data_IF_720260684973
#
_entry.id   IF_720260684973
#
_cell.length_a   1.000
_cell.length_b   1.000
_cell.length_c   1.000
_cell.angle_alpha   90.00
_cell.angle_beta   90.00
_cell.angle_gamma   90.00
#
_symmetry.space_group_name_H-M   'P 1'
#
loop_
_entity.id
_entity.type
_entity.pdbx_description
1 polymer ?
#
# COMPACT_ATOMS: atom_id res chain seq x y z
N UNK A 1 -21.49 -0.91 -8.53
CA UNK A 1 -20.46 -1.48 -9.06
C UNK A 1 -21.31 -2.98 -9.53
N UNK A 2 -20.82 -3.41 -7.61
CA UNK A 2 -21.19 -5.09 -7.99
C UNK A 2 -22.24 -5.70 -8.26
N UNK A 3 -23.53 -4.98 -8.09
CA UNK A 3 -24.70 -4.98 -8.20
C UNK A 3 -25.27 -5.04 -9.84
N UNK A 4 -24.17 -4.46 -10.57
CA UNK A 4 -24.76 -4.60 -11.79
C UNK A 4 -23.57 -5.10 -12.69
N UNK A 5 -22.29 -5.73 -12.01
CA UNK A 5 -21.72 -6.98 -12.37
C UNK A 5 -22.76 -8.31 -12.14
N UNK A 6 -23.68 -8.63 -10.76
CA UNK A 6 -24.20 -9.99 -11.04
C UNK A 6 -25.20 -9.42 -12.08
N UNK A 7 -26.27 -8.32 -12.35
CA UNK A 7 -27.35 -8.22 -13.49
C UNK A 7 -26.62 -8.31 -14.64
N UNK A 8 -25.10 -8.12 -14.67
CA UNK A 8 -24.39 -8.40 -16.46
C UNK A 8 -24.32 -9.85 -16.18
N UNK A 9 -24.43 -10.78 -15.12
CA UNK A 9 -23.39 -12.27 -15.41
C UNK A 9 -21.97 -12.24 -15.31
N UNK A 10 -21.10 -11.28 -14.68
CA UNK A 10 -20.05 -11.27 -14.53
C UNK A 10 -19.44 -12.79 -13.61
N UNK A 11 -18.69 -13.74 -14.32
CA UNK A 11 -18.71 -14.52 -13.38
C UNK A 11 -17.80 -14.44 -12.14
N UNK A 12 -16.52 -13.75 -11.96
CA UNK A 12 -16.05 -13.68 -11.06
C UNK A 12 -15.18 -12.23 -10.60
N UNK A 13 -15.05 -11.70 -9.53
CA UNK A 13 -14.29 -10.27 -9.94
C UNK A 13 -13.30 -11.00 -8.53
N UNK A 14 -12.08 -9.95 -8.63
CA UNK A 14 -10.75 -9.74 -8.35
C UNK A 14 -11.36 -8.51 -7.63
N UNK A 15 -11.16 -8.52 -6.37
CA UNK A 15 -11.14 -7.24 -5.64
C UNK A 15 -9.56 -6.77 -4.80
N UNK A 16 -9.14 -6.03 -5.15
CA UNK A 16 -8.10 -5.20 -4.42
C UNK A 16 -8.98 -4.37 -3.02
N UNK A 17 -8.43 -5.06 -2.21
CA UNK A 17 -8.85 -4.66 -0.81
C UNK A 17 -7.69 -4.28 -0.16
N UNK A 18 -8.33 -3.56 1.68
CA UNK A 18 -6.81 -3.00 2.47
C UNK A 18 -6.75 -4.14 3.59
N UNK A 19 -5.09 -3.81 3.94
CA UNK A 19 -5.08 -4.95 4.55
C UNK A 19 -5.61 -6.05 5.76
N UNK A 20 -7.04 -5.26 6.58
CA UNK A 20 -6.99 -5.18 7.71
C UNK A 20 -8.79 -4.86 7.04
N UNK A 21 -10.02 -5.64 6.16
CA UNK A 21 -11.04 -4.95 6.30
C UNK A 21 -11.73 -5.35 7.24
N UNK A 22 -13.06 -4.86 8.18
CA UNK A 22 -13.45 -4.93 9.13
C UNK A 22 -14.79 -3.91 9.22
N UNK A 23 -15.55 -4.30 9.08
CA UNK A 23 -17.18 -3.76 9.38
C UNK A 23 -17.20 -2.74 10.59
N UNK A 24 -16.80 -3.07 11.74
CA UNK A 24 -16.66 -2.62 12.78
C UNK A 24 -15.76 -1.96 13.48
N UNK A 25 -14.77 -1.74 12.01
CA UNK A 25 -13.19 -1.04 12.60
C UNK A 25 -14.07 0.84 12.84
N UNK A 26 -13.59 1.50 13.99
CA UNK A 26 -13.43 3.12 13.94
C UNK A 26 -12.73 3.70 12.79
N UNK A 27 -11.67 2.74 12.09
CA UNK A 27 -10.90 3.68 11.25
C UNK A 27 -11.83 3.53 9.54
N UNK A 28 -12.03 4.32 8.60
CA UNK A 28 -13.13 4.56 7.56
C UNK A 28 -12.52 3.54 6.62
N UNK A 29 -11.34 3.56 6.18
CA UNK A 29 -10.84 2.63 5.11
C UNK A 29 -10.96 1.72 5.35
N UNK A 30 -10.77 0.64 6.68
CA UNK A 30 -11.12 -0.63 7.25
C UNK A 30 -12.31 -0.60 7.11
N UNK A 31 -13.54 -0.17 7.63
CA UNK A 31 -15.00 -0.30 7.28
C UNK A 31 -15.52 -0.18 5.82
N UNK A 32 -14.96 0.13 5.00
CA UNK A 32 -15.32 0.89 3.85
C UNK A 32 -14.71 -0.31 2.71
N UNK A 33 -13.72 -0.84 3.03
CA UNK A 33 -13.03 -2.23 2.75
C UNK A 33 -13.93 -3.64 2.72
N UNK A 34 -14.36 -3.59 4.43
CA UNK A 34 -14.98 -4.41 5.33
C UNK A 34 -16.19 -4.62 3.86
N UNK A 35 -17.40 -3.60 4.27
CA UNK A 35 -18.51 -3.31 3.80
C UNK A 35 -18.83 -3.77 2.18
N UNK A 36 -17.52 -3.62 1.63
CA UNK A 36 -17.01 -3.96 0.10
C UNK A 36 -17.54 -5.50 -0.03
N UNK A 37 -16.54 -6.05 1.00
CA UNK A 37 -16.42 -7.48 0.96
C UNK A 37 -17.49 -8.06 1.19
N UNK A 38 -18.01 -7.67 2.18
CA UNK A 38 -19.18 -8.32 2.35
C UNK A 38 -20.72 -8.74 1.65
N UNK A 39 -20.41 -7.18 0.77
CA UNK A 39 -21.72 -7.03 0.18
C UNK A 39 -21.12 -7.52 -1.53
N UNK A 40 -19.89 -7.77 -1.90
CA UNK A 40 -19.53 -8.99 -2.97
C UNK A 40 -19.82 -10.15 -2.60
N UNK A 41 -19.81 -10.97 -1.52
CA UNK A 41 -19.57 -11.97 -0.72
C UNK A 41 -21.16 -12.25 -0.79
N UNK A 42 -22.15 -11.57 -0.47
CA UNK A 42 -23.31 -11.73 -0.38
C UNK A 42 -24.21 -11.55 -1.62
N UNK A 43 -23.44 -11.08 -2.70
CA UNK A 43 -24.10 -10.78 -4.63
C UNK A 43 -24.39 -12.17 -5.14
N UNK A 44 -23.31 -13.42 -4.91
CA UNK A 44 -23.58 -14.51 -5.44
C UNK A 44 -22.30 -14.88 -6.61
N UNK A 45 -21.89 -13.55 -6.96
CA UNK A 45 -21.14 -13.47 -7.86
C UNK A 45 -19.48 -14.59 -7.32
N UNK A 46 -18.93 -15.31 -7.74
CA UNK A 46 -17.59 -15.48 -7.44
C UNK A 46 -17.04 -14.45 -7.55
N UNK A 47 -15.29 -14.52 -6.00
CA UNK A 47 -14.93 -13.66 -6.21
C UNK A 47 -13.49 -13.88 -5.53
N UNK A 48 -12.39 -13.36 -5.02
CA UNK A 48 -11.42 -13.34 -4.80
C UNK A 48 -10.68 -12.08 -4.41
N UNK A 49 -10.64 -12.05 -2.74
CA UNK A 49 -10.05 -10.85 -2.51
C UNK A 49 -8.34 -10.69 -2.71
N UNK A 50 -7.96 -9.49 -3.21
CA UNK A 50 -6.47 -9.30 -2.61
C UNK A 50 -6.03 -8.45 -1.21
N UNK A 51 -5.84 -8.63 -0.30
CA UNK A 51 -5.40 -7.29 0.70
C UNK A 51 -4.38 -7.07 0.75
N UNK A 52 -4.24 -5.65 0.25
CA UNK A 52 -3.07 -5.27 0.58
C UNK A 52 -2.92 -3.84 1.07
N UNK A 53 -1.87 -3.64 1.90
CA UNK A 53 -1.64 -2.50 3.03
C UNK A 53 -1.05 -1.26 2.04
N UNK A 54 0.11 -1.18 2.65
CA UNK A 54 1.00 0.52 2.27
C UNK A 54 1.88 0.38 0.49
N UNK A 55 2.04 0.96 -0.33
CA UNK A 55 2.54 0.14 -1.46
C UNK A 55 3.53 1.13 -1.51
N UNK A 56 4.86 0.37 -2.09
CA UNK A 56 6.11 1.30 -2.40
C UNK A 56 6.06 2.35 -3.22
N UNK A 57 5.28 2.34 -4.11
CA UNK A 57 4.76 3.30 -4.94
C UNK A 57 4.37 4.87 -4.00
N UNK A 58 3.93 4.64 -3.14
CA UNK A 58 3.59 5.79 -1.86
C UNK A 58 4.32 6.55 -1.34
N UNK A 59 5.83 6.17 -1.92
CA UNK A 59 7.00 6.75 -0.97
C UNK A 59 7.27 7.55 -2.21
N UNK A 60 7.41 7.86 -3.58
CA UNK A 60 7.16 9.02 -4.29
C UNK A 60 6.66 10.22 -4.09
N UNK A 61 5.63 10.22 -3.02
CA UNK A 61 4.96 11.38 -2.52
C UNK A 61 6.04 12.68 -1.72
N UNK A 62 7.11 11.58 -1.12
CA UNK A 62 7.91 11.92 -0.50
C UNK A 62 9.51 12.42 -1.39
N UNK A 63 9.43 12.55 -2.46
CA UNK A 63 10.47 12.68 -3.66
C UNK A 63 10.72 14.30 -3.27
N UNK A 64 9.90 15.71 -3.05
CA UNK A 64 9.70 16.67 -3.28
C UNK A 64 11.04 17.07 -1.64
N UNK A 65 10.84 16.36 -0.57
CA UNK A 65 11.30 16.62 0.73
C UNK A 65 12.87 15.60 0.59
N UNK A 66 12.62 14.66 0.47
CA UNK A 66 14.22 13.99 -0.25
C UNK A 66 15.07 14.45 -0.74
N UNK A 67 14.71 15.11 -2.35
CA UNK A 67 15.52 15.72 -3.34
C UNK A 67 16.00 17.17 -2.50
N UNK A 68 15.10 17.87 -1.83
CA UNK A 68 15.71 19.39 -1.59
C UNK A 68 15.95 19.16 0.29
N UNK A 69 15.82 18.03 1.37
CA UNK A 69 16.73 18.13 2.26
C UNK A 69 17.64 16.91 2.62
N UNK A 70 16.95 15.72 1.90
CA UNK A 70 17.78 14.44 2.18
C UNK A 70 16.53 13.77 3.45
N UNK A 71 15.52 14.35 3.41
CA UNK A 71 14.51 13.84 4.13
C UNK A 71 13.47 12.69 3.94
N UNK A 72 12.78 11.81 4.61
CA UNK A 72 11.85 11.20 4.26
C UNK A 72 11.15 11.26 5.76
N UNK A 73 9.66 12.05 5.74
CA UNK A 73 8.76 12.95 6.55
C UNK A 73 7.79 11.92 6.49
N UNK A 74 7.47 11.24 7.30
CA UNK A 74 6.24 10.57 7.59
C UNK A 74 5.77 10.67 8.97
N UNK A 75 4.40 10.70 9.53
CA UNK A 75 4.19 10.43 11.15
C UNK A 75 3.93 9.00 11.58
N UNK A 76 4.89 8.66 11.17
CA UNK A 76 5.31 6.84 11.35
C UNK A 76 5.80 6.51 12.50
N UNK A 77 6.28 7.20 13.29
CA UNK A 77 7.10 6.80 14.82
C UNK A 77 7.94 5.53 14.43
N UNK A 78 7.58 4.15 15.08
CA UNK A 78 9.06 3.29 15.08
C UNK A 78 7.77 2.07 13.97
N UNK A 79 7.15 2.58 13.37
CA UNK A 79 5.67 1.56 12.44
C UNK A 79 7.07 0.60 11.43
N UNK A 80 6.55 -0.24 11.30
CA UNK A 80 7.37 -1.32 10.35
C UNK A 80 5.98 -1.90 9.52
N UNK A 81 6.39 -1.47 8.33
CA UNK A 81 5.54 -1.90 7.35
C UNK A 81 5.90 -2.79 6.10
N UNK A 82 4.75 -3.84 5.60
CA UNK A 82 5.08 -4.46 5.19
C UNK A 82 4.74 -4.36 2.76
N UNK A 83 5.34 -3.09 2.86
CA UNK A 83 4.87 -2.11 2.04
C UNK A 83 5.27 -3.06 0.35
N UNK A 84 4.33 -3.15 -0.49
CA UNK A 84 4.11 -4.33 -1.44
C UNK A 84 4.33 -3.02 -2.63
N UNK A 85 4.64 -4.08 -3.85
CA UNK A 85 5.30 -3.48 -5.06
C UNK A 85 3.72 -3.67 -6.01
N UNK A 86 3.27 -2.63 -6.59
CA UNK A 86 2.10 -2.51 -7.73
C UNK A 86 2.01 -3.33 -8.70
N UNK A 87 3.41 -3.55 -9.25
CA UNK A 87 3.63 -4.84 -10.70
C UNK A 87 3.88 -6.43 -9.91
N UNK A 88 4.13 -6.65 -8.24
CA UNK A 88 3.47 -7.87 -7.69
C UNK A 88 2.04 -8.16 -7.80
N UNK A 89 1.29 -7.07 -7.10
CA UNK A 89 -0.03 -6.97 -7.33
C UNK A 89 -0.86 -7.30 -8.21
N UNK A 90 -0.35 -6.50 -9.52
CA UNK A 90 -0.99 -6.81 -10.94
C UNK A 90 -0.41 -7.86 -11.33
N UNK A 91 0.44 -8.69 -11.44
CA UNK A 91 1.00 -9.79 -11.89
C UNK A 91 0.19 -11.02 -11.07
N UNK A 92 -0.10 -10.97 -9.40
CA UNK A 92 -0.61 -11.90 -8.63
C UNK A 92 -2.42 -11.69 -9.21
N UNK A 93 -2.83 -10.99 -9.35
CA UNK A 93 -4.05 -10.29 -9.87
C UNK A 93 -4.21 -11.11 -11.01
N UNK A 94 -3.20 -10.85 -12.52
CA UNK A 94 -3.62 -11.52 -13.51
C UNK A 94 -3.72 -13.31 -13.66
N UNK A 95 -2.55 -13.88 -12.81
CA UNK A 95 -2.73 -15.13 -12.24
C UNK A 95 -4.44 -15.08 -11.92
N UNK A 96 -4.69 -14.66 -10.57
CA UNK A 96 -5.95 -14.88 -10.23
C UNK A 96 -7.32 -14.76 -11.32
N UNK A 97 -6.90 -13.58 -11.97
CA UNK A 97 -8.08 -13.84 -13.26
C UNK A 97 -8.01 -14.53 -14.62
N UNK A 98 -6.86 -15.47 -14.69
CA UNK A 98 -6.58 -16.14 -15.60
C UNK A 98 -6.30 -17.88 -15.30
N UNK A 99 -6.21 -17.90 -14.23
CA UNK A 99 -6.10 -19.12 -13.33
C UNK A 99 -7.41 -19.75 -12.81
N UNK A 100 -7.34 -20.94 -12.33
CA UNK A 100 -8.48 -21.37 -11.30
C UNK A 100 -8.49 -22.01 -10.22
N UNK A 101 -9.40 -21.96 -9.24
CA UNK A 101 -9.49 -22.64 -8.02
C UNK A 101 -8.68 -21.28 -7.10
N UNK A 102 -9.18 -20.23 -6.95
CA UNK A 102 -9.26 -18.74 -6.68
C UNK A 102 -10.82 -18.03 -5.77
N UNK A 103 -11.56 -18.94 -6.44
CA UNK A 103 -12.82 -18.67 -6.19
C UNK A 103 -13.05 -18.71 -4.87
N UNK A 104 -13.70 -17.20 -3.97
CA UNK A 104 -13.83 -17.17 -2.53
C UNK A 104 -12.52 -17.36 -1.44
N UNK A 105 -11.72 -17.07 -2.63
CA UNK A 105 -10.10 -16.81 -1.85
C UNK A 105 -9.76 -16.20 -1.26
N UNK A 106 -9.38 -15.39 -0.27
CA UNK A 106 -8.53 -14.26 0.70
C UNK A 106 -7.35 -14.26 0.07
N UNK A 107 -6.32 -13.25 -0.18
CA UNK A 107 -4.57 -13.15 -0.22
C UNK A 107 -4.50 -12.46 0.61
N UNK A 108 -3.63 -12.32 1.42
CA UNK A 108 -3.04 -11.41 1.90
C UNK A 108 -1.75 -10.86 1.43
N UNK A 109 -1.74 -9.89 0.95
CA UNK A 109 -0.37 -9.85 -0.37
C UNK A 109 0.49 -8.56 -0.29
N UNK A 110 1.37 -8.83 0.39
CA UNK A 110 2.74 -7.96 1.31
C UNK A 110 4.07 -8.00 0.40
N UNK A 111 4.94 -7.10 0.89
CA UNK A 111 6.22 -6.77 0.37
C UNK A 111 6.76 -8.36 1.24
N UNK A 112 8.15 -8.67 0.88
CA UNK A 112 8.53 -9.29 1.25
C UNK A 112 9.57 -8.98 2.78
N UNK A 113 9.78 -8.00 3.02
CA UNK A 113 10.16 -7.41 4.15
C UNK A 113 9.49 -6.21 5.09
N UNK A 114 8.90 -6.28 6.08
CA UNK A 114 8.54 -5.80 7.20
C UNK A 114 9.54 -4.45 7.39
N UNK A 115 9.95 -2.84 7.19
CA UNK A 115 10.66 -2.09 7.12
C UNK A 115 10.02 -0.94 8.39
N UNK A 116 10.89 -0.04 8.82
CA UNK A 116 10.73 0.85 9.49
C UNK A 116 11.17 2.09 8.65
N UNK A 117 10.39 3.50 8.60
CA UNK A 117 11.20 4.14 7.82
C UNK A 117 12.27 4.99 7.69
N UNK A 118 12.92 4.60 9.21
CA UNK A 118 14.65 4.51 9.38
C UNK A 118 15.10 3.95 8.09
N UNK A 119 14.99 2.37 8.09
CA UNK A 119 15.26 1.35 7.26
C UNK A 119 15.14 1.52 5.55
N UNK A 120 13.66 2.26 5.29
CA UNK A 120 13.21 2.90 4.17
C UNK A 120 14.44 3.39 3.79
N UNK A 121 14.69 4.52 4.61
CA UNK A 121 15.77 5.73 4.53
C UNK A 121 17.21 5.03 4.00
N UNK A 122 17.38 4.18 4.75
CA UNK A 122 18.58 3.39 4.27
C UNK A 122 18.81 3.18 3.00
N UNK A 123 17.71 2.11 2.85
CA UNK A 123 17.65 1.49 1.66
C UNK A 123 17.59 2.61 0.28
N UNK A 124 16.98 3.94 0.73
CA UNK A 124 17.25 4.82 -0.63
C UNK A 124 18.21 5.27 -0.36
N UNK A 125 19.01 5.77 0.82
CA UNK A 125 20.63 6.06 0.83
C UNK A 125 20.90 5.03 0.27
N UNK A 126 20.94 4.26 -0.05
CA UNK A 126 22.35 3.20 -0.35
C UNK A 126 21.72 3.67 -2.06
N UNK A 127 20.56 2.99 -2.41
CA UNK A 127 19.92 3.44 -3.72
C UNK A 127 20.44 4.34 -5.08
N UNK A 128 19.94 5.59 -3.97
CA UNK A 128 20.72 7.57 -4.80
C UNK A 128 21.97 7.64 -4.16
N UNK A 129 23.14 6.80 -3.73
CA UNK A 129 24.51 7.24 -3.22
C UNK A 129 24.35 8.52 -2.72
N UNK A 130 23.42 9.13 -1.51
CA UNK A 130 23.00 10.43 -1.30
C UNK A 130 22.56 10.24 0.27
N UNK A 131 22.92 10.62 1.49
CA UNK A 131 22.50 10.89 2.33
C UNK A 131 20.93 10.98 2.47
N UNK A 132 20.11 10.25 2.95
CA UNK A 132 18.68 10.00 3.14
C UNK A 132 18.19 9.58 4.41
N UNK A 133 17.58 10.57 5.54
CA UNK A 133 17.46 10.50 7.16
C UNK A 133 15.85 10.41 6.96
N UNK A 134 15.12 9.32 8.13
CA UNK A 134 13.82 9.67 8.30
C UNK A 134 13.44 10.66 9.58
N UNK A 135 12.65 11.50 9.51
CA UNK A 135 12.24 11.98 10.20
C UNK A 135 10.43 11.92 10.58
N UNK A 136 10.27 11.59 11.82
CA UNK A 136 9.14 11.61 12.32
C UNK A 136 8.37 12.83 12.52
N UNK A 137 7.41 13.09 11.66
CA UNK A 137 6.92 14.36 12.03
C UNK A 137 5.45 14.10 12.90
N UNK A 138 5.05 14.96 13.80
CA UNK A 138 3.91 15.21 14.50
C UNK A 138 3.08 15.73 13.04
N UNK A 139 1.74 14.11 13.80
CA UNK A 139 0.84 14.03 12.89
C UNK A 139 -0.30 15.21 12.24
N UNK A 140 -0.16 16.01 13.43
CA UNK A 140 -1.09 17.68 13.26
C UNK A 140 0.00 17.97 11.63
N UNK A 141 1.16 18.56 12.08
CA UNK A 141 1.91 19.30 11.06
C UNK A 141 2.14 18.62 9.74
N UNK A 142 1.81 17.02 9.87
CA UNK A 142 2.08 16.51 8.52
C UNK A 142 0.64 16.78 7.76
N UNK A 143 -0.52 16.29 8.74
CA UNK A 143 -1.95 17.18 7.81
C UNK A 143 -1.85 18.75 7.74
N UNK A 144 -1.30 19.41 8.09
CA UNK A 144 -1.09 20.68 7.91
C UNK A 144 -0.36 21.13 6.56
N UNK A 145 0.58 19.91 6.51
CA UNK A 145 1.49 20.57 5.28
C UNK A 145 0.76 19.86 4.11
N UNK A 146 -0.20 19.01 4.44
CA UNK A 146 -0.71 18.28 3.21
C UNK A 146 -1.52 19.15 2.54
N UNK A 147 -2.24 20.10 3.46
CA UNK A 147 -3.69 20.53 3.31
C UNK A 147 -2.78 21.68 2.50
N UNK A 148 -1.84 22.45 2.83
CA UNK A 148 -0.98 23.90 3.00
C UNK A 148 -0.75 22.77 1.26
N UNK A 149 0.11 22.18 1.20
CA UNK A 149 0.15 21.47 -0.60
C UNK A 149 -1.16 21.43 -1.38
N UNK A 150 -2.77 21.90 -0.74
CA UNK A 150 -3.32 21.62 -1.59
C UNK A 150 -4.24 20.21 -1.69
N UNK A 151 -3.86 19.16 -0.83
CA UNK A 151 -4.73 18.68 -0.40
C UNK A 151 -5.95 19.05 0.18
N UNK A 152 -6.95 18.55 -0.22
CA UNK A 152 -8.52 18.30 0.49
C UNK A 152 -8.82 18.46 1.91
N UNK A 153 -9.30 19.04 2.58
CA UNK A 153 -9.12 18.32 4.15
C UNK A 153 -9.39 16.98 4.17
N UNK A 154 -10.53 16.43 4.42
CA UNK A 154 -11.49 15.16 4.30
C UNK A 154 -10.05 13.94 3.64
N UNK A 155 -9.63 14.38 2.96
CA UNK A 155 -8.48 13.30 2.44
C UNK A 155 -7.40 13.51 3.08
N UNK A 156 -7.35 14.95 3.58
CA UNK A 156 -5.81 14.46 4.85
C UNK A 156 -6.43 13.86 5.91
N UNK A 157 -7.17 14.00 6.35
CA UNK A 157 -8.18 13.72 7.66
C UNK A 157 -8.21 11.66 7.79
N UNK A 158 -8.53 11.49 6.32
CA UNK A 158 -8.45 10.31 5.78
C UNK A 158 -6.96 9.64 5.96
N UNK A 159 -5.91 10.07 5.87
CA UNK A 159 -4.43 10.14 5.96
C UNK A 159 -4.23 9.91 7.50
N UNK A 160 -4.08 11.09 7.92
CA UNK A 160 -4.41 10.95 9.45
C UNK A 160 -4.44 9.78 10.53
N UNK A 161 -5.84 9.69 9.93
CA UNK A 161 -6.76 8.25 10.58
C UNK A 161 -5.59 6.64 9.73
N UNK A 162 -4.91 6.81 8.75
CA UNK A 162 -4.53 5.80 8.27
C UNK A 162 -2.70 5.31 8.79
N UNK A 163 -2.28 6.75 8.94
CA UNK A 163 -1.02 6.51 9.91
C UNK A 163 -0.91 6.28 11.20
N UNK A 164 -2.27 6.73 12.05
CA UNK A 164 -2.61 6.55 13.47
C UNK A 164 -2.95 4.73 13.46
N UNK A 165 -3.89 4.43 12.31
CA UNK A 165 -4.13 2.71 12.69
C UNK A 165 -2.13 2.19 12.34
N UNK A 166 -1.42 2.53 11.14
CA UNK A 166 -0.15 1.88 10.92
C UNK A 166 0.61 1.90 11.83
N UNK A 167 0.21 2.77 13.08
CA UNK A 167 1.27 2.95 14.44
C UNK A 167 1.28 1.59 15.24
N UNK A 168 -0.37 1.39 15.10
CA UNK A 168 -0.90 0.30 15.94
C UNK A 168 0.03 -1.15 15.26
N UNK A 169 1.00 -1.08 14.38
CA UNK A 169 1.62 -2.17 13.81
C UNK A 169 1.28 -3.49 13.07
N UNK A 170 -0.63 -3.70 12.64
CA UNK A 170 -0.77 -4.10 12.51
C UNK A 170 -0.33 -4.53 11.05
N UNK A 171 0.37 -3.67 10.38
CA UNK A 171 0.86 -3.69 8.47
C UNK A 171 2.20 -4.49 8.44
N UNK A 172 2.57 -4.84 9.43
CA UNK A 172 4.30 -5.17 9.88
C UNK A 172 4.65 -7.08 9.62
N UNK A 173 3.04 -7.78 9.55
CA UNK A 173 3.27 -9.08 9.44
C UNK A 173 3.74 -9.67 7.43
N UNK A 174 5.03 -10.39 7.31
CA UNK A 174 4.66 -10.44 6.02
C UNK A 174 3.88 -11.82 5.51
N UNK A 175 3.43 -11.49 4.52
CA UNK A 175 2.58 -12.60 3.99
C UNK A 175 3.30 -13.99 2.79
N UNK A 176 3.62 -15.05 3.49
CA UNK A 176 4.00 -16.01 2.29
C UNK A 176 3.91 -16.31 1.21
N UNK A 177 2.70 -15.77 0.97
CA UNK A 177 1.30 -16.14 -0.02
C UNK A 177 2.01 -15.96 -1.42
N UNK A 178 2.45 -15.14 -1.95
CA UNK A 178 3.39 -14.33 -3.02
C UNK A 178 4.34 -15.94 -3.55
N UNK A 179 5.57 -15.79 -2.39
CA UNK A 179 6.06 -17.16 -3.13
C UNK A 179 5.47 -18.43 -3.14
N UNK A 180 4.29 -18.48 -1.97
CA UNK A 180 3.87 -20.22 -1.91
C UNK A 180 3.19 -20.67 -2.78
N UNK A 181 2.00 -19.67 -2.98
CA UNK A 181 1.16 -19.96 -3.91
C UNK A 181 0.80 -19.66 -5.29
N UNK A 182 1.80 -18.32 -5.51
CA UNK A 182 2.08 -18.11 -6.44
C UNK A 182 3.12 -18.33 -7.37
N UNK A 183 4.23 -18.85 -6.53
CA UNK A 183 5.88 -19.37 -6.76
C UNK A 183 6.16 -18.30 -7.54
N UNK A 184 6.46 -16.57 -7.00
CA UNK A 184 7.29 -15.84 -7.38
C UNK A 184 8.29 -15.38 -6.14
N UNK A 185 9.27 -14.93 -6.25
CA UNK A 185 9.72 -13.77 -5.56
C UNK A 185 9.31 -11.92 -5.32
N UNK A 186 8.84 -12.09 -4.49
CA UNK A 186 8.12 -10.12 -4.09
C UNK A 186 9.42 -9.42 -4.72
N UNK A 187 9.17 -8.02 -5.18
CA UNK A 187 9.97 -6.91 -5.43
C UNK A 187 10.09 -6.43 -3.83
N UNK A 188 11.45 -6.55 -3.42
CA UNK A 188 12.29 -6.02 -2.26
C UNK A 188 12.23 -4.59 -2.22
N UNK A 189 12.06 -4.22 -0.98
CA UNK A 189 11.92 -2.63 -1.12
C UNK A 189 13.31 -2.20 -1.62
N UNK A 190 14.76 -2.97 -1.32
CA UNK A 190 16.16 -2.34 -1.75
C UNK A 190 16.19 -2.12 -3.06
N UNK A 191 15.52 -3.36 -3.75
CA UNK A 191 15.40 -3.80 -5.53
C UNK A 191 14.92 -2.62 -6.26
N UNK A 192 13.60 -1.84 -5.33
CA UNK A 192 12.14 -1.35 -5.54
C UNK A 192 13.33 0.10 -5.77
N UNK A 193 14.22 0.77 -4.91
CA UNK A 193 14.72 1.71 -4.46
C UNK A 193 15.91 1.50 -5.45
N UNK A 194 16.67 0.91 -5.79
CA UNK A 194 17.35 1.15 -7.23
C UNK A 194 17.14 0.62 -8.43
N UNK A 195 16.11 0.47 -8.32
CA UNK A 195 14.99 0.28 -9.35
C UNK A 195 14.48 1.59 -10.14
N UNK A 196 14.05 2.81 -8.93
CA UNK A 196 13.11 3.83 -9.42
C UNK A 196 14.84 5.32 -8.86
N UNK A 197 15.63 4.69 -8.47
CA UNK A 197 16.36 5.93 -8.02
C UNK A 197 17.09 6.77 -8.90
N UNK A 198 16.53 6.81 -9.61
CA UNK A 198 16.71 8.10 -10.57
C UNK A 198 15.53 8.95 -10.24
N UNK A 199 14.17 8.80 -10.06
CA UNK A 199 13.30 9.42 -9.20
C UNK A 199 13.56 10.29 -8.39
N UNK A 200 14.33 9.18 -7.05
CA UNK A 200 14.28 9.36 -5.79
C UNK A 200 15.43 10.71 -5.63
N UNK A 201 16.49 10.44 -6.81
CA UNK A 201 17.65 11.63 -7.13
C UNK A 201 16.98 12.87 -7.70
N UNK A 202 15.69 12.88 -7.94
CA UNK A 202 15.08 14.12 -8.76
C UNK A 202 15.47 14.18 -10.39
N UNK A 203 16.16 13.23 -10.58
CA UNK A 203 16.20 13.35 -12.44
C UNK A 203 15.36 12.76 -13.46
N UNK A 204 14.25 12.06 -12.69
CA UNK A 204 13.06 12.08 -13.28
C UNK A 204 11.37 12.11 -12.35
N UNK A 205 10.62 12.87 -13.68
CA UNK A 205 9.62 13.39 -12.69
C UNK A 205 8.90 11.68 -11.77
N UNK A 206 8.51 12.05 -10.07
CA UNK A 206 7.57 10.56 -9.95
C UNK A 206 5.82 10.81 -10.72
N UNK A 207 5.93 9.76 -11.22
CA UNK A 207 4.68 9.10 -11.43
C UNK A 207 3.48 9.72 -10.57
N UNK A 208 2.58 10.04 -11.18
CA UNK A 208 1.03 10.75 -9.99
C UNK A 208 0.84 9.58 -9.62
N UNK A 209 0.89 9.78 -8.30
CA UNK A 209 0.07 8.70 -6.93
C UNK A 209 -0.72 9.24 -6.50
#
# INVERSE_FOLDING_TARGET
FIDAAARAGVRHVVKLSGVIPDVSSPFRFARMHGEIEQHLEASGVAYTHLRAGEFMHSYFRQVPSIVNRGELRLPMAAARIASIDIGDIADVAADVLTGSGHEGKTYPITGPDALTMTEVATELSTATAKPIRYVDVPPEDARAAQIAAGMPPYLADGLAELFAERRKGKEATVSPVIPTVFKRRPMSFADFARRHAAIFRGEQPAPRV
#
